data_IF_465994892916
#
_entry.id   IF_465994892916
#
_cell.length_a   1.000
_cell.length_b   1.000
_cell.length_c   1.000
_cell.angle_alpha   90.00
_cell.angle_beta   90.00
_cell.angle_gamma   90.00
#
_symmetry.space_group_name_H-M   'P 1'
#
loop_
_entity.id
_entity.type
_entity.pdbx_description
1 polymer ?
#
# COMPACT_ATOMS: atom_id res chain seq x y z
N UNK A 1 -0.89 9.84 3.92
CA UNK A 1 -0.71 8.77 3.78
C UNK A 1 -0.22 8.53 1.83
N UNK A 2 -1.08 8.77 1.27
CA UNK A 2 -0.78 9.02 -0.43
C UNK A 2 0.24 9.87 -0.53
N UNK A 3 0.01 11.23 0.13
CA UNK A 3 1.36 12.54 -0.22
C UNK A 3 2.82 11.67 -0.01
N UNK A 4 2.81 11.12 0.99
CA UNK A 4 4.15 10.96 1.88
C UNK A 4 4.54 10.00 0.96
N UNK A 5 3.63 8.77 0.08
CA UNK A 5 4.23 7.70 -0.29
C UNK A 5 4.38 8.12 -2.10
N UNK A 6 3.96 9.11 -2.46
CA UNK A 6 4.58 9.89 -3.76
C UNK A 6 5.32 10.99 -3.11
N UNK A 7 5.91 11.03 -2.86
CA UNK A 7 7.08 12.26 -2.70
C UNK A 7 8.44 11.26 -1.82
N UNK A 8 8.04 9.57 -1.52
CA UNK A 8 9.25 8.97 -1.15
C UNK A 8 9.34 8.19 -2.53
N UNK A 9 8.33 7.87 -3.24
CA UNK A 9 8.65 7.30 -4.28
C UNK A 9 9.32 7.89 -5.36
N UNK A 10 9.27 9.43 -5.89
CA UNK A 10 10.07 9.90 -6.28
C UNK A 10 11.26 9.86 -5.72
N UNK A 11 11.46 10.23 -4.99
CA UNK A 11 12.72 10.62 -4.09
C UNK A 11 13.49 8.96 -4.41
N UNK A 12 13.20 7.79 -3.37
CA UNK A 12 13.86 6.63 -3.49
C UNK A 12 13.63 5.40 -4.47
N UNK A 13 12.39 5.42 -4.84
CA UNK A 13 11.83 4.89 -5.89
C UNK A 13 10.95 3.98 -5.27
N UNK A 14 9.69 3.48 -6.58
CA UNK A 14 8.39 2.95 -6.08
C UNK A 14 9.12 1.84 -5.38
N UNK A 15 9.75 1.05 -5.46
CA UNK A 15 9.68 -0.62 -4.88
C UNK A 15 10.39 -0.48 -3.47
N UNK A 16 11.45 0.39 -3.30
CA UNK A 16 11.72 0.49 -1.47
C UNK A 16 10.65 1.48 -1.02
N UNK A 17 10.01 2.09 -1.30
CA UNK A 17 8.88 2.35 -0.32
C UNK A 17 7.95 1.95 -0.32
N UNK A 18 7.52 0.57 -1.30
CA UNK A 18 6.51 -0.52 -0.88
C UNK A 18 6.77 -1.38 -0.39
N UNK A 19 8.59 -1.96 0.05
CA UNK A 19 8.70 -2.72 0.88
C UNK A 19 8.86 -1.84 1.97
N UNK A 20 8.88 -1.00 2.70
CA UNK A 20 8.97 -0.41 3.43
C UNK A 20 7.27 0.21 4.06
N UNK A 21 6.76 0.24 2.85
CA UNK A 21 4.63 0.52 3.39
C UNK A 21 4.59 -1.50 3.99
N UNK A 22 4.82 -2.32 3.25
CA UNK A 22 4.89 -3.47 3.58
C UNK A 22 5.31 -4.19 5.04
N UNK A 23 6.18 -3.63 5.52
CA UNK A 23 6.49 -3.81 7.38
C UNK A 23 5.18 -2.56 8.02
N UNK A 24 5.14 -1.96 7.82
CA UNK A 24 4.15 -1.34 8.42
C UNK A 24 2.72 -2.21 8.17
N UNK A 25 1.93 -2.27 7.01
CA UNK A 25 1.01 -3.09 6.88
C UNK A 25 1.19 -4.40 7.32
N UNK A 26 2.36 -4.94 7.53
CA UNK A 26 1.91 -6.43 7.77
C UNK A 26 2.79 -6.73 9.08
N UNK A 27 4.24 -6.33 9.08
CA UNK A 27 4.66 -7.10 10.18
C UNK A 27 4.35 -6.37 11.43
N UNK A 28 4.09 -5.12 11.15
CA UNK A 28 3.72 -4.41 12.23
C UNK A 28 2.41 -4.53 13.11
N UNK A 29 1.71 -5.09 12.51
CA UNK A 29 0.01 -5.62 12.83
C UNK A 29 0.16 -6.99 13.38
N UNK A 30 1.26 -7.74 12.57
CA UNK A 30 0.84 -9.04 13.15
C UNK A 30 1.74 -9.45 14.83
N UNK A 31 3.26 -8.02 14.46
CA UNK A 31 4.28 -8.17 16.06
C UNK A 31 3.29 -7.96 16.98
N UNK A 32 1.93 -6.92 16.89
CA UNK A 32 1.27 -6.09 17.51
C UNK A 32 -0.34 -7.19 17.71
N UNK A 33 -0.24 -8.01 16.71
CA UNK A 33 -2.03 -8.79 16.37
C UNK A 33 -1.69 -9.59 18.10
N UNK A 34 -1.05 -9.99 18.68
CA UNK A 34 -1.16 -11.06 20.31
C UNK A 34 -1.10 -10.15 21.75
N UNK A 35 -0.97 -8.79 21.42
CA UNK A 35 -1.24 -7.76 22.51
C UNK A 35 -2.18 -7.36 22.49
N UNK A 36 -2.85 -6.96 21.51
CA UNK A 36 -4.19 -6.45 20.93
C UNK A 36 -5.47 -7.17 20.84
N UNK A 37 -5.15 -8.44 20.32
CA UNK A 37 -6.45 -9.45 19.99
C UNK A 37 -6.12 -10.63 21.03
N UNK A 38 -7.32 -11.01 22.13
CA UNK A 38 -7.34 -12.01 22.54
C UNK A 38 -6.82 -13.32 22.17
N UNK A 39 -6.27 -14.47 22.31
CA UNK A 39 -6.08 -15.79 21.33
C UNK A 39 -5.83 -15.74 19.81
N UNK A 40 -4.84 -14.79 19.76
CA UNK A 40 -4.34 -14.65 18.22
C UNK A 40 -2.81 -14.76 18.56
N UNK A 41 -2.27 -16.11 18.32
CA UNK A 41 -1.07 -16.17 17.98
C UNK A 41 -0.03 -16.14 16.75
N UNK A 42 1.26 -16.01 16.81
CA UNK A 42 1.77 -16.12 14.95
C UNK A 42 2.79 -16.91 15.37
N UNK A 43 2.55 -17.86 14.19
CA UNK A 43 3.70 -19.39 14.18
C UNK A 43 4.89 -19.19 13.16
N UNK A 44 5.78 -19.58 13.07
CA UNK A 44 6.91 -19.80 12.91
C UNK A 44 6.25 -19.78 11.11
N UNK A 45 5.74 -20.71 10.97
CA UNK A 45 5.26 -20.83 8.84
C UNK A 45 4.59 -19.53 8.95
N UNK A 46 4.01 -18.82 9.45
CA UNK A 46 3.27 -17.57 9.14
C UNK A 46 4.53 -16.29 8.88
N UNK A 47 5.99 -16.74 9.78
CA UNK A 47 6.80 -15.40 9.59
C UNK A 47 7.37 -15.47 8.57
N UNK A 48 7.45 -16.91 8.11
CA UNK A 48 8.05 -18.09 6.56
C UNK A 48 7.16 -17.23 5.83
N UNK A 49 6.15 -16.86 5.35
CA UNK A 49 5.23 -16.29 4.66
C UNK A 49 5.65 -14.80 4.59
N UNK A 50 5.67 -14.18 5.60
CA UNK A 50 5.95 -12.99 5.78
C UNK A 50 7.39 -12.50 4.49
N UNK A 51 8.26 -13.65 5.18
CA UNK A 51 9.92 -13.65 4.64
C UNK A 51 9.61 -13.56 3.09
N UNK A 52 9.03 -14.80 2.81
CA UNK A 52 8.39 -14.96 1.12
C UNK A 52 8.16 -13.84 0.54
N UNK A 53 7.53 -13.26 1.10
CA UNK A 53 6.68 -12.00 0.21
C UNK A 53 7.56 -10.78 -0.52
N UNK A 54 8.53 -10.32 1.12
CA UNK A 54 9.97 -9.51 0.95
C UNK A 54 11.01 -10.34 -0.24
N UNK A 55 11.21 -11.70 -0.62
CA UNK A 55 11.33 -11.94 -1.30
C UNK A 55 11.10 -11.79 -2.89
N UNK A 56 9.30 -11.66 -2.26
CA UNK A 56 8.90 -12.08 -4.39
C UNK A 56 8.90 -10.36 -4.38
N UNK A 57 8.56 -9.94 -3.69
CA UNK A 57 8.74 -7.95 -4.17
C UNK A 57 10.11 -7.35 -4.08
N UNK A 58 11.33 -8.16 -3.41
CA UNK A 58 12.45 -7.44 -4.50
C UNK A 58 12.88 -8.16 -5.73
N UNK A 59 12.29 -9.74 -5.27
CA UNK A 59 12.28 -10.40 -6.96
C UNK A 59 11.65 -9.73 -8.34
N UNK A 60 10.38 -8.94 -7.78
CA UNK A 60 9.51 -8.49 -9.01
C UNK A 60 10.31 -7.51 -9.20
N UNK A 61 10.97 -6.22 -8.23
CA UNK A 61 11.71 -5.08 -8.33
C UNK A 61 12.92 -5.16 -9.58
N UNK A 62 13.47 -6.22 -9.35
CA UNK A 62 14.75 -6.76 -10.48
C UNK A 62 14.32 -6.57 -11.48
N UNK A 63 13.08 -6.78 -11.60
CA UNK A 63 12.33 -7.03 -13.38
C UNK A 63 12.80 -5.68 -14.11
N UNK A 64 13.28 -5.57 -15.05
CA UNK A 64 13.64 -5.01 -15.80
C UNK A 64 12.49 -4.32 -16.78
N UNK A 65 11.89 -2.71 -15.82
CA UNK A 65 10.95 -2.39 -16.82
C UNK A 65 11.64 -1.60 -17.74
N UNK A 66 11.31 -1.81 -19.18
CA UNK A 66 11.75 -0.55 -20.07
C UNK A 66 11.16 0.66 -20.17
N UNK A 67 10.48 1.17 -18.94
CA UNK A 67 9.96 2.21 -18.77
C UNK A 67 10.67 2.96 -17.93
N UNK A 68 11.47 4.03 -18.30
CA UNK A 68 12.54 5.20 -17.53
C UNK A 68 13.78 3.93 -16.92
N UNK A 69 14.63 4.35 -16.91
CA UNK A 69 15.99 4.14 -16.11
C UNK A 69 16.14 4.90 -14.80
N UNK A 70 15.39 4.70 -14.36
CA UNK A 70 15.31 5.73 -12.79
C UNK A 70 16.44 4.97 -12.29
N UNK A 71 17.59 5.74 -12.09
CA UNK A 71 18.81 5.23 -11.80
C UNK A 71 18.75 4.46 -10.30
N UNK A 72 19.84 3.61 -9.95
CA UNK A 72 20.16 2.74 -9.06
C UNK A 72 20.26 3.10 -7.98
N UNK A 73 19.84 3.07 -7.13
CA UNK A 73 19.10 3.13 -5.89
C UNK A 73 20.79 3.79 -5.28
N UNK A 74 22.00 2.67 -5.40
CA UNK A 74 22.80 3.14 -4.67
C UNK A 74 23.81 4.59 -5.15
N UNK A 75 23.39 4.90 -6.22
CA UNK A 75 23.74 5.83 -6.46
C UNK A 75 23.33 7.79 -6.44
N UNK A 76 21.63 7.18 -5.91
CA UNK A 76 20.93 8.33 -5.71
C UNK A 76 21.15 8.87 -4.09
N UNK A 77 22.28 7.27 -3.76
CA UNK A 77 22.07 7.58 -2.06
C UNK A 77 23.16 8.32 -1.60
N UNK A 78 24.45 8.34 -2.18
CA UNK A 78 25.47 8.32 -1.75
C UNK A 78 26.05 9.75 -2.11
N UNK A 79 25.06 10.51 -2.77
CA UNK A 79 25.34 12.05 -3.52
C UNK A 79 24.67 13.03 -2.47
N UNK A 80 23.86 12.57 -1.66
CA UNK A 80 23.05 13.19 -0.76
C UNK A 80 23.25 13.98 0.40
N UNK A 81 22.95 15.11 0.38
CA UNK A 81 23.31 16.18 1.99
C UNK A 81 22.70 15.68 2.83
N UNK A 82 23.29 15.23 3.98
CA UNK A 82 22.79 15.14 5.58
C UNK A 82 21.48 15.20 5.81
N UNK A 83 21.18 16.25 5.95
CA UNK A 83 19.64 16.77 5.67
C UNK A 83 18.79 16.02 4.96
N UNK A 84 19.37 15.95 3.33
CA UNK A 84 18.25 15.12 2.86
C UNK A 84 17.89 13.71 3.59
N UNK A 85 18.96 12.77 3.58
CA UNK A 85 19.08 11.74 4.01
C UNK A 85 18.32 11.51 5.56
N UNK A 86 18.42 12.69 6.37
CA UNK A 86 17.70 12.25 7.58
C UNK A 86 15.77 13.06 7.12
N UNK A 87 15.65 13.48 6.48
CA UNK A 87 14.55 14.15 5.74
C UNK A 87 13.67 12.64 4.97
N UNK A 88 14.87 11.79 4.31
CA UNK A 88 13.97 10.56 3.95
C UNK A 88 13.68 9.43 4.46
N UNK A 89 14.71 9.06 5.93
CA UNK A 89 14.16 8.30 6.87
C UNK A 89 13.06 8.63 7.74
N UNK A 90 12.93 9.91 7.93
CA UNK A 90 11.56 10.80 8.24
C UNK A 90 10.16 10.51 7.92
N UNK A 91 10.30 10.38 6.42
CA UNK A 91 9.45 9.86 5.57
C UNK A 91 8.83 8.89 5.58
N UNK A 92 10.07 7.93 5.31
CA UNK A 92 9.84 6.52 5.63
C UNK A 92 9.55 5.72 6.89
N UNK A 93 9.95 6.72 8.09
CA UNK A 93 9.35 6.51 9.71
C UNK A 93 7.82 6.74 9.46
N UNK A 94 7.45 7.82 9.03
CA UNK A 94 5.78 8.17 8.78
C UNK A 94 5.32 7.37 8.28
N UNK A 95 5.59 6.61 6.82
CA UNK A 95 5.05 5.94 5.79
C UNK A 95 4.62 4.64 6.95
N UNK A 96 5.52 4.15 6.99
CA UNK A 96 5.45 2.68 8.21
C UNK A 96 4.47 2.82 9.56
N UNK A 97 4.49 3.97 10.48
CA UNK A 97 3.96 4.58 11.14
C UNK A 97 1.90 4.45 10.75
N UNK A 98 2.13 5.75 9.70
CA UNK A 98 0.81 5.53 8.67
C UNK A 98 0.23 4.09 8.67
N UNK A 99 0.89 3.12 7.65
CA UNK A 99 0.56 1.78 7.67
C UNK A 99 0.05 1.50 8.38
N UNK A 100 0.97 1.08 9.52
CA UNK A 100 0.55 0.05 11.14
C UNK A 100 -0.55 0.57 11.41
N UNK A 101 -0.81 1.52 11.53
CA UNK A 101 -2.31 2.83 11.87
C UNK A 101 -3.03 2.42 11.89
N UNK A 102 -3.54 2.18 10.42
CA UNK A 102 -4.21 2.12 8.99
C UNK A 102 -4.68 0.28 9.09
N UNK A 103 -3.97 -0.29 8.97
CA UNK A 103 -4.12 -1.42 9.20
C UNK A 103 -4.50 -2.52 10.57
N UNK A 104 -4.02 -1.71 11.64
CA UNK A 104 -4.65 -1.88 13.01
C UNK A 104 -5.57 -2.01 13.04
N UNK A 105 -6.58 -0.02 13.29
CA UNK A 105 -7.60 0.16 13.46
C UNK A 105 -8.19 -0.55 12.34
N UNK A 106 -7.83 -0.77 11.17
CA UNK A 106 -9.23 -1.53 10.37
C UNK A 106 -9.48 -2.82 10.63
N UNK A 107 -8.57 -3.50 11.46
CA UNK A 107 -8.86 -4.83 11.96
C UNK A 107 -10.03 -4.65 13.33
N UNK A 108 -9.38 -3.80 14.04
CA UNK A 108 -10.16 -3.53 15.56
C UNK A 108 -11.61 -2.50 15.75
N UNK A 109 -11.55 -1.86 14.95
CA UNK A 109 -12.78 -1.10 14.43
C UNK A 109 -13.71 -2.97 14.34
N UNK A 110 -14.25 -3.72 13.97
CA UNK A 110 -15.26 -4.21 13.55
C UNK A 110 -14.75 -5.15 14.41
N UNK A 111 -14.23 -5.72 15.40
CA UNK A 111 -14.15 -6.33 16.57
C UNK A 111 -14.54 -5.76 17.77
N UNK A 112 -14.00 -3.97 17.82
CA UNK A 112 -14.63 -3.65 19.07
C UNK A 112 -16.55 -3.00 18.62
N UNK A 113 -16.26 -2.35 17.73
CA UNK A 113 -17.75 -1.82 17.44
C UNK A 113 -18.96 -2.64 16.62
N UNK A 114 -18.54 -3.85 16.58
CA UNK A 114 -19.58 -4.68 15.60
C UNK A 114 -19.50 -4.98 14.26
N UNK A 115 -19.07 -5.66 13.34
CA UNK A 115 -19.13 -5.95 11.82
C UNK A 115 -20.31 -5.58 11.26
N UNK A 116 -21.31 -4.46 11.70
CA UNK A 116 -22.33 -3.88 11.28
C UNK A 116 -22.30 -2.63 10.87
N UNK A 117 -21.04 -2.13 11.94
CA UNK A 117 -20.81 -0.45 11.94
C UNK A 117 -19.89 -0.11 10.79
N UNK A 118 -19.00 -1.27 10.00
CA UNK A 118 -18.42 -1.48 9.19
C UNK A 118 -18.53 -0.02 7.85
N UNK A 119 -19.61 -0.22 7.26
CA UNK A 119 -19.78 0.88 6.41
C UNK A 119 -19.47 1.91 6.81
N UNK A 120 -20.63 2.86 8.13
CA UNK A 120 -19.91 3.89 8.22
C UNK A 120 -18.83 4.16 9.08
N UNK A 121 -17.94 3.26 9.27
CA UNK A 121 -16.38 3.52 9.43
C UNK A 121 -15.47 3.47 8.05
N UNK A 122 -16.00 2.93 7.29
CA UNK A 122 -15.64 3.30 6.14
C UNK A 122 -15.25 4.64 5.36
N UNK A 123 -16.91 4.95 5.66
CA UNK A 123 -17.78 6.27 4.81
C UNK A 123 -17.34 7.52 5.78
N UNK A 124 -16.71 7.75 6.91
CA UNK A 124 -15.84 8.28 7.59
C UNK A 124 -14.87 9.15 7.36
N UNK A 125 -14.28 7.93 7.49
CA UNK A 125 -12.80 7.61 6.92
C UNK A 125 -12.82 8.34 5.51
N UNK A 126 -13.07 7.95 4.55
CA UNK A 126 -13.16 8.62 3.04
C UNK A 126 -13.48 10.41 3.32
N UNK A 127 -14.64 10.61 4.51
CA UNK A 127 -15.04 11.81 4.48
C UNK A 127 -13.91 12.39 5.12
N UNK A 128 -13.25 11.87 5.97
CA UNK A 128 -12.03 12.75 6.67
C UNK A 128 -10.85 12.62 5.46
N UNK A 129 -10.76 11.86 4.87
CA UNK A 129 -9.89 11.82 3.28
C UNK A 129 -9.88 13.07 2.61
N UNK A 130 -11.21 13.06 2.62
CA UNK A 130 -12.20 14.11 0.97
C UNK A 130 -11.72 15.32 1.73
N UNK A 131 -12.10 15.55 3.12
CA UNK A 131 -11.85 17.19 3.82
C UNK A 131 -10.34 17.69 3.65
N UNK A 132 -9.41 16.45 4.40
CA UNK A 132 -8.13 17.08 4.22
C UNK A 132 -7.36 17.21 3.01
N UNK A 133 -7.79 16.81 1.81
CA UNK A 133 -7.74 16.78 0.60
C UNK A 133 -8.13 17.98 0.11
N UNK A 134 -9.34 18.16 0.32
CA UNK A 134 -10.03 19.41 -0.20
C UNK A 134 -9.22 20.86 0.53
N UNK A 135 -9.02 21.15 1.69
CA UNK A 135 -8.27 21.62 2.21
C UNK A 135 -6.86 22.08 1.88
N UNK A 136 -5.79 20.67 1.80
CA UNK A 136 -4.52 20.50 0.71
C UNK A 136 -5.20 21.68 -0.64
N UNK A 137 -5.87 20.98 -1.09
CA UNK A 137 -5.83 21.75 -2.62
C UNK A 137 -6.55 23.22 -2.32
N UNK A 138 -7.39 23.80 -1.35
CA UNK A 138 -7.63 25.03 -1.13
C UNK A 138 -6.23 25.96 -0.94
N UNK A 139 -5.80 25.78 0.34
CA UNK A 139 -4.36 26.05 0.63
C UNK A 139 -3.25 26.14 -0.71
N UNK A 140 -3.15 25.62 -1.54
CA UNK A 140 -2.60 25.43 -2.63
C UNK A 140 -2.57 26.42 -3.80
N UNK A 141 -4.01 26.60 -3.49
CA UNK A 141 -4.52 27.72 -4.68
C UNK A 141 -4.54 28.67 -4.06
N UNK A 142 -4.80 28.97 -2.60
CA UNK A 142 -4.61 30.40 -2.14
C UNK A 142 -3.05 30.62 -2.00
N UNK A 143 -2.52 29.98 -1.99
CA UNK A 143 -0.48 30.14 -1.68
C UNK A 143 0.22 30.24 -2.75
N UNK A 144 -0.44 29.41 -3.63
CA UNK A 144 0.48 29.07 -5.17
C UNK A 144 -0.01 29.97 -6.39
N UNK A 145 -1.27 30.39 -6.46
CA UNK A 145 -1.96 30.76 -7.02
C UNK A 145 -1.83 29.91 -8.87
N UNK A 146 -1.78 28.47 -8.53
CA UNK A 146 -2.06 27.93 -9.71
C UNK A 146 -3.05 26.60 -9.54
N UNK A 147 -3.93 26.52 -10.23
CA UNK A 147 -4.81 26.17 -10.53
C UNK A 147 -4.17 24.13 -10.67
N UNK A 148 -4.39 23.48 -10.35
CA UNK A 148 -3.89 22.10 -10.25
C UNK A 148 -5.06 21.41 -11.59
N UNK A 149 -6.16 21.67 -11.33
CA UNK A 149 -7.14 21.21 -12.56
C UNK A 149 -7.12 21.55 -14.07
N UNK A 150 -7.35 20.68 -14.50
CA UNK A 150 -7.01 20.79 -16.24
C UNK A 150 -7.83 22.25 -16.70
N UNK A 151 -7.44 23.06 -17.38
CA UNK A 151 -8.19 24.11 -17.99
C UNK A 151 -8.97 23.68 -19.15
N UNK A 152 -9.20 22.26 -19.62
CA UNK A 152 -9.73 21.60 -20.94
C UNK A 152 -10.96 20.95 -20.47
N UNK A 153 -12.62 21.27 -20.47
CA UNK A 153 -13.65 20.83 -20.13
C UNK A 153 -14.42 19.65 -20.10
N UNK A 154 -13.46 19.03 -21.46
CA UNK A 154 -13.11 17.46 -21.74
C UNK A 154 -12.44 17.09 -21.05
N UNK A 155 -11.14 17.18 -20.95
CA UNK A 155 -10.32 16.60 -19.90
C UNK A 155 -10.80 16.26 -18.25
N UNK A 156 -11.32 17.84 -17.96
CA UNK A 156 -12.29 17.74 -16.76
C UNK A 156 -13.52 16.93 -16.23
N UNK A 157 -14.23 16.54 -17.64
CA UNK A 157 -14.90 15.32 -17.39
C UNK A 157 -14.56 13.98 -17.38
N UNK A 158 -13.42 13.53 -18.28
CA UNK A 158 -12.92 12.41 -18.06
C UNK A 158 -12.30 12.27 -16.37
N UNK A 159 -11.55 13.12 -16.27
CA UNK A 159 -10.92 12.95 -15.19
C UNK A 159 -11.73 12.62 -14.17
N UNK A 160 -13.31 13.38 -14.12
CA UNK A 160 -14.35 13.30 -13.09
C UNK A 160 -15.06 12.10 -12.84
N UNK A 161 -15.56 11.35 -14.44
CA UNK A 161 -15.75 10.03 -14.32
C UNK A 161 -14.57 8.78 -13.86
N UNK A 162 -13.01 9.29 -14.21
CA UNK A 162 -12.29 7.60 -13.88
C UNK A 162 -11.82 8.18 -12.19
N UNK A 163 -12.07 9.32 -12.06
CA UNK A 163 -11.75 9.43 -10.32
C UNK A 163 -13.15 9.06 -9.86
N UNK A 164 -14.63 9.05 -9.90
CA UNK A 164 -15.38 8.92 -9.56
C UNK A 164 -15.71 7.17 -9.59
N UNK A 165 -15.34 6.42 -10.46
CA UNK A 165 -15.47 5.06 -10.52
C UNK A 165 -14.13 4.49 -9.88
N UNK A 166 -12.89 5.16 -10.11
CA UNK A 166 -12.16 4.81 -8.71
C UNK A 166 -12.15 4.97 -7.17
N UNK A 167 -13.02 5.79 -7.20
CA UNK A 167 -13.80 6.18 -5.69
C UNK A 167 -14.42 4.96 -5.19
N UNK A 168 -15.35 4.52 -6.14
CA UNK A 168 -16.16 3.53 -5.49
C UNK A 168 -15.91 2.11 -5.42
N UNK A 169 -15.08 1.90 -6.65
CA UNK A 169 -14.08 0.55 -6.91
C UNK A 169 -13.02 0.68 -5.55
N UNK A 170 -12.35 1.38 -5.14
CA UNK A 170 -11.59 1.68 -3.63
C UNK A 170 -12.75 1.77 -2.56
N UNK A 171 -13.88 2.23 -2.85
CA UNK A 171 -14.41 2.02 -1.39
C UNK A 171 -15.54 0.76 -0.79
N UNK A 172 -15.53 -0.41 -2.26
CA UNK A 172 -15.83 -1.71 -2.33
C UNK A 172 -14.84 -2.37 -1.69
N UNK A 173 -13.78 -1.98 -2.43
CA UNK A 173 -12.28 -2.88 -1.99
C UNK A 173 -12.30 -3.02 -0.10
N UNK A 174 -12.16 -1.54 0.09
CA UNK A 174 -11.84 -0.96 1.61
C UNK A 174 -13.17 -2.01 2.41
N UNK A 175 -14.19 -1.76 2.13
CA UNK A 175 -15.34 -2.44 2.70
C UNK A 175 -15.30 -3.93 3.01
N UNK A 176 -15.05 -4.59 1.82
CA UNK A 176 -14.81 -6.55 1.84
C UNK A 176 -13.06 -6.23 2.55
N UNK A 177 -12.64 -5.45 2.38
CA UNK A 177 -10.82 -5.84 3.34
C UNK A 177 -11.30 -5.24 4.85
N UNK A 178 -11.92 -4.71 5.13
CA UNK A 178 -12.08 -4.24 6.46
C UNK A 178 -13.11 -5.15 7.16
N UNK A 179 -13.76 -6.03 6.57
CA UNK A 179 -14.97 -7.54 7.24
C UNK A 179 -14.00 -8.45 7.21
N UNK A 180 -12.93 -8.04 5.81
CA UNK A 180 -12.29 -9.77 6.24
C UNK A 180 -11.15 -9.75 7.07
N UNK A 181 -10.52 -8.39 7.82
CA UNK A 181 -9.79 -8.33 8.97
C UNK A 181 -10.42 -8.33 10.20
N UNK A 182 -11.70 -8.16 10.16
CA UNK A 182 -12.35 -8.34 11.62
C UNK A 182 -12.89 -9.48 11.79
N UNK A 183 -12.67 -11.04 10.54
CA UNK A 183 -12.97 -11.90 10.48
C UNK A 183 -11.88 -13.33 10.63
N UNK A 184 -10.21 -12.84 10.15
CA UNK A 184 -9.41 -13.52 9.88
C UNK A 184 -8.68 -13.36 10.85
N UNK A 185 -7.87 -14.53 11.57
CA UNK A 185 -6.66 -14.30 12.28
C UNK A 185 -5.41 -13.01 11.49
N UNK A 186 -4.38 -11.77 12.10
CA UNK A 186 -3.59 -11.01 11.49
C UNK A 186 -2.70 -11.63 10.93
N UNK A 187 -2.05 -12.76 11.40
CA UNK A 187 -1.23 -13.67 10.87
C UNK A 187 -1.32 -14.13 9.78
N UNK A 188 -2.73 -14.19 9.06
CA UNK A 188 -3.42 -15.02 7.98
C UNK A 188 -3.80 -13.46 6.84
N UNK A 189 -4.77 -12.44 7.50
CA UNK A 189 -4.97 -11.06 6.50
C UNK A 189 -4.08 -10.40 6.01
N UNK A 190 -3.08 -10.03 6.75
CA UNK A 190 -2.47 -8.83 6.15
C UNK A 190 -1.48 -9.38 5.27
N UNK A 191 -0.24 -10.76 5.19
CA UNK A 191 0.05 -11.42 4.27
C UNK A 191 -0.66 -11.94 2.84
N UNK A 192 -1.78 -12.38 3.13
CA UNK A 192 -2.71 -12.71 2.42
C UNK A 192 -3.27 -11.84 1.61
N UNK A 193 -3.58 -10.42 1.82
CA UNK A 193 -3.91 -9.29 1.38
C UNK A 193 -3.21 -8.55 0.48
N UNK A 194 -1.58 -8.67 1.19
CA UNK A 194 -0.79 -7.94 0.14
C UNK A 194 -0.39 -9.30 -0.87
N UNK A 195 -0.50 -10.64 -0.34
CA UNK A 195 -0.20 -11.37 -1.52
C UNK A 195 -1.00 -11.44 -2.86
N UNK A 196 -2.02 -11.30 -3.02
CA UNK A 196 -3.21 -11.15 -3.53
C UNK A 196 -2.95 -9.93 -4.36
N UNK A 197 -2.94 -8.69 -3.51
CA UNK A 197 -2.47 -7.99 -4.32
C UNK A 197 -1.38 -7.40 -5.06
N UNK A 198 -0.25 -7.67 -5.08
CA UNK A 198 1.08 -8.40 -5.85
C UNK A 198 0.80 -9.31 -6.83
N UNK A 199 -0.12 -10.23 -6.32
CA UNK A 199 -0.43 -10.89 -7.47
C UNK A 199 -1.11 -10.56 -8.88
N UNK A 200 -2.29 -9.43 -8.25
CA UNK A 200 -3.06 -9.08 -9.29
C UNK A 200 -2.58 -8.22 -10.05
N UNK A 201 -1.61 -7.21 -9.70
CA UNK A 201 -0.27 -5.69 -10.36
C UNK A 201 0.10 -6.86 -11.29
N UNK A 202 1.00 -7.94 -11.10
CA UNK A 202 2.03 -8.49 -12.10
C UNK A 202 0.81 -9.21 -13.06
N UNK A 203 -0.05 -9.49 -12.67
CA UNK A 203 -1.65 -10.10 -13.99
C UNK A 203 -1.78 -9.21 -14.76
N UNK A 204 -2.02 -7.77 -13.99
CA UNK A 204 -2.81 -6.26 -14.67
C UNK A 204 -1.38 -5.98 -15.58
N UNK A 205 -0.38 -6.31 -15.30
CA UNK A 205 0.74 -5.86 -16.41
C UNK A 205 1.26 -6.96 -17.20
N UNK A 206 0.66 -8.09 -16.84
CA UNK A 206 0.66 -8.78 -17.97
C UNK A 206 0.02 -8.53 -18.95
N UNK A 207 -1.51 -8.78 -19.06
CA UNK A 207 -2.83 -8.65 -19.64
C UNK A 207 -3.31 -7.51 -20.24
N UNK A 208 -3.09 -6.18 -19.68
CA UNK A 208 -3.39 -5.22 -19.36
C UNK A 208 -2.31 -4.05 -20.47
N UNK A 209 -0.91 -4.36 -19.90
CA UNK A 209 -0.02 -3.56 -20.24
C UNK A 209 0.78 -4.15 -21.33
N UNK A 210 0.43 -6.04 -21.81
CA UNK A 210 1.11 -6.48 -22.34
C UNK A 210 2.38 -6.80 -22.43
N UNK A 211 2.97 -6.56 -21.24
CA UNK A 211 4.29 -7.05 -20.39
C UNK A 211 5.11 -8.25 -20.82
N UNK A 212 5.95 -8.58 -21.47
CA UNK A 212 6.39 -9.75 -21.25
C UNK A 212 7.27 -10.15 -20.39
N UNK A 213 6.55 -11.28 -20.09
CA UNK A 213 6.38 -12.26 -19.08
C UNK A 213 8.27 -12.73 -19.09
N UNK A 214 8.88 -12.23 -17.98
CA UNK A 214 10.26 -12.48 -17.69
C UNK A 214 10.05 -13.67 -15.96
N UNK A 215 11.52 -14.14 -16.63
CA UNK A 215 11.58 -15.34 -15.01
C UNK A 215 11.69 -14.52 -13.84
N UNK A 216 11.77 -13.56 -13.62
CA UNK A 216 11.50 -12.96 -12.58
C UNK A 216 9.91 -12.12 -12.31
N UNK A 217 9.33 -12.20 -12.98
CA UNK A 217 7.74 -12.67 -12.97
C UNK A 217 7.31 -13.41 -12.16
N UNK A 218 7.57 -14.64 -12.91
CA UNK A 218 7.56 -15.96 -12.97
C UNK A 218 8.08 -16.32 -11.10
N UNK A 219 9.01 -16.29 -10.73
CA UNK A 219 9.66 -16.78 -10.01
C UNK A 219 8.97 -15.61 -8.79
N UNK A 220 8.93 -14.34 -8.68
CA UNK A 220 8.51 -13.11 -7.56
C UNK A 220 6.23 -14.58 -7.60
N UNK A 221 6.01 -14.25 -8.27
CA UNK A 221 4.55 -14.97 -8.51
C UNK A 221 5.00 -16.56 -7.89
N UNK A 222 5.33 -17.22 -7.66
CA UNK A 222 6.29 -18.72 -7.19
C UNK A 222 6.40 -18.44 -5.45
N UNK A 223 7.03 -17.12 -5.13
CA UNK A 223 7.42 -16.70 -3.92
C UNK A 223 5.65 -15.93 -3.11
N UNK A 224 5.06 -15.53 -3.99
CA UNK A 224 3.61 -15.17 -3.63
C UNK A 224 2.48 -16.77 -3.31
N UNK A 225 3.07 -17.07 -4.41
CA UNK A 225 1.57 -18.26 -3.92
C UNK A 225 2.67 -19.38 -2.48
N UNK A 226 4.00 -19.52 -2.53
CA UNK A 226 4.54 -20.26 -1.46
C UNK A 226 4.26 -18.97 0.35
N UNK A 227 4.03 -17.90 -0.21
CA UNK A 227 4.38 -17.29 0.74
C UNK A 227 2.12 -17.39 1.33
N UNK A 228 1.64 -17.36 0.44
CA UNK A 228 -0.27 -17.56 0.99
C UNK A 228 -0.18 -19.22 1.64
N UNK A 229 0.47 -20.14 0.96
CA UNK A 229 0.41 -21.41 1.66
C UNK A 229 0.76 -21.51 2.73
N UNK A 230 2.29 -21.28 3.23
CA UNK A 230 3.01 -20.69 4.82
C UNK A 230 2.03 -19.60 5.41
N UNK A 231 1.61 -18.75 5.21
CA UNK A 231 0.30 -18.23 6.17
C UNK A 231 -0.90 -18.91 6.71
N UNK A 232 -1.13 -19.78 5.72
CA UNK A 232 -2.31 -20.82 6.19
C UNK A 232 -2.09 -22.23 6.62
N UNK A 233 -0.79 -22.48 6.92
CA UNK A 233 -0.40 -23.61 7.53
C UNK A 233 0.05 -23.05 9.38
#
# INVERSE_FOLDING_TARGET
MMFVWILCAQKIGLLFVEAFAMVGAVIIPMLIAPLLYEGESVSVWQWGGVVCLLIALIILSLTPNKAKKTGTVNEAVETRNSKEKLLIVFYLALLIISNAGLSITQKLYPIRAGKEYTAYFNLMTFAVVFLCFSAVLLCGKIFKGKSLLPKDSASVKKLVIFVSLAAVMIYVYQYFATLAAGVLPSAVYYPLSRGIGMMLTVLCDMLIFKQKVTKNMILGLGFIFAAIVLTNL
#
